data_IF_055873443155
#
_entry.id   IF_055873443155
#
_cell.length_a   1.000
_cell.length_b   1.000
_cell.length_c   1.000
_cell.angle_alpha   90.00
_cell.angle_beta   90.00
_cell.angle_gamma   90.00
#
_symmetry.space_group_name_H-M   'P 1'
#
loop_
_entity.id
_entity.type
_entity.pdbx_description
1 polymer ?
#
# COMPACT_ATOMS: atom_id res chain seq x y z
N UNK A 1 2.48 -36.43 33.88
CA UNK A 1 2.17 -35.27 33.62
C UNK A 1 0.66 -34.50 33.24
N UNK A 2 0.42 -33.89 33.88
CA UNK A 2 -1.49 -33.72 33.91
C UNK A 2 -1.92 -33.04 32.35
N UNK A 3 -2.77 -33.98 31.21
CA UNK A 3 -3.47 -33.51 30.07
C UNK A 3 -3.07 -31.98 29.89
N UNK A 4 -3.96 -31.56 30.68
CA UNK A 4 -3.76 -29.74 30.41
C UNK A 4 -2.60 -29.17 30.22
N UNK A 5 -1.33 -29.51 30.74
CA UNK A 5 0.25 -28.63 30.44
C UNK A 5 0.92 -29.15 29.29
N UNK A 6 0.53 -30.72 29.11
CA UNK A 6 0.94 -31.16 27.82
C UNK A 6 0.19 -30.73 26.09
N UNK A 7 -0.96 -30.13 26.29
CA UNK A 7 -2.14 -29.00 25.50
C UNK A 7 -1.31 -28.13 25.57
N UNK A 8 -1.15 -27.55 26.96
CA UNK A 8 -0.47 -26.15 26.70
C UNK A 8 0.61 -26.02 25.98
N UNK A 9 1.89 -27.03 26.10
CA UNK A 9 2.91 -26.96 25.92
C UNK A 9 2.79 -27.29 24.13
N UNK A 10 2.15 -28.15 23.84
CA UNK A 10 1.67 -28.05 22.05
C UNK A 10 1.25 -26.79 21.59
N UNK A 11 0.29 -26.54 22.41
CA UNK A 11 -0.05 -25.05 21.48
C UNK A 11 1.07 -23.66 21.58
N UNK A 12 1.83 -23.87 22.69
CA UNK A 12 2.58 -22.74 22.40
C UNK A 12 4.04 -23.15 21.62
N UNK A 13 4.17 -24.91 21.14
CA UNK A 13 5.05 -24.89 20.42
C UNK A 13 4.97 -24.89 19.11
N UNK A 14 3.48 -24.90 18.44
CA UNK A 14 3.01 -24.68 17.33
C UNK A 14 2.55 -23.24 17.09
N UNK A 15 2.23 -21.99 18.07
CA UNK A 15 2.64 -20.59 18.23
C UNK A 15 4.01 -20.23 17.86
N UNK A 16 4.86 -21.11 18.52
CA UNK A 16 6.51 -20.75 18.66
C UNK A 16 7.01 -21.07 16.86
N UNK A 17 6.19 -22.21 16.53
CA UNK A 17 6.59 -22.96 14.97
C UNK A 17 6.22 -21.76 13.73
N UNK A 18 4.55 -21.80 14.39
CA UNK A 18 4.06 -20.72 13.39
C UNK A 18 4.47 -18.89 13.80
N UNK A 19 5.06 -18.39 14.69
CA UNK A 19 5.74 -17.43 14.54
C UNK A 19 6.99 -17.10 14.14
N UNK A 20 7.70 -18.70 14.26
CA UNK A 20 9.59 -18.40 13.33
C UNK A 20 8.71 -18.51 11.83
N UNK A 21 7.74 -19.46 11.05
CA UNK A 21 7.74 -19.81 10.04
C UNK A 21 7.66 -18.46 9.05
N UNK A 22 6.81 -17.28 10.22
CA UNK A 22 5.61 -16.76 9.27
C UNK A 22 6.60 -15.26 10.12
N UNK A 23 7.70 -14.88 10.66
CA UNK A 23 8.07 -13.66 11.39
C UNK A 23 8.43 -12.75 10.04
N UNK A 24 8.27 -11.75 9.94
CA UNK A 24 8.40 -10.61 9.14
C UNK A 24 9.86 -10.07 9.51
N UNK A 25 10.87 -10.82 8.85
CA UNK A 25 11.96 -10.14 8.44
C UNK A 25 12.38 -8.62 8.51
N UNK A 26 11.70 -8.36 7.54
CA UNK A 26 11.75 -7.07 6.45
C UNK A 26 10.59 -6.44 8.01
N UNK A 27 9.72 -6.55 8.90
CA UNK A 27 9.15 -5.40 10.02
C UNK A 27 8.09 -5.44 9.06
N UNK A 28 6.72 -4.61 10.08
CA UNK A 28 5.54 -4.32 9.56
C UNK A 28 5.29 -2.97 9.45
N UNK A 29 6.64 -1.85 9.60
CA UNK A 29 6.37 -0.73 9.17
C UNK A 29 7.34 -0.32 7.69
N UNK A 30 7.09 0.25 7.14
CA UNK A 30 7.39 1.23 5.89
C UNK A 30 8.64 0.93 6.59
N UNK A 31 9.82 1.32 6.23
CA UNK A 31 10.72 2.43 6.58
C UNK A 31 10.93 3.70 5.68
N UNK A 32 10.19 3.85 4.56
CA UNK A 32 9.79 5.18 4.19
C UNK A 32 11.52 5.89 3.80
N UNK A 33 12.22 4.77 2.85
CA UNK A 33 13.41 5.16 2.35
C UNK A 33 13.64 6.34 1.57
N UNK A 34 14.47 7.05 1.59
CA UNK A 34 14.61 8.59 1.02
C UNK A 34 14.44 8.45 -0.36
N UNK A 35 13.67 9.24 -1.32
CA UNK A 35 13.93 9.26 -2.03
C UNK A 35 14.40 10.96 -3.20
N UNK A 36 15.25 10.80 -3.98
CA UNK A 36 15.04 9.70 -5.33
C UNK A 36 16.01 8.79 -4.69
N UNK A 37 15.45 7.62 -5.53
CA UNK A 37 16.58 6.51 -5.35
C UNK A 37 17.71 6.80 -5.63
N UNK A 38 18.93 6.17 -4.99
CA UNK A 38 20.13 6.36 -5.55
C UNK A 38 20.97 5.92 -6.73
N UNK A 39 21.80 6.39 -7.32
CA UNK A 39 22.30 6.40 -8.56
C UNK A 39 22.56 5.02 -8.39
N UNK A 40 23.51 4.44 -7.97
CA UNK A 40 24.06 3.61 -7.43
C UNK A 40 23.19 2.15 -7.92
N UNK A 41 22.24 2.16 -7.28
CA UNK A 41 21.01 1.14 -7.45
C UNK A 41 20.22 1.49 -8.39
N UNK A 42 20.09 2.09 -9.10
CA UNK A 42 19.20 3.07 -10.60
C UNK A 42 20.39 2.39 -11.74
N UNK A 43 21.61 2.01 -11.52
CA UNK A 43 22.68 2.21 -11.97
C UNK A 43 23.08 0.67 -12.00
N UNK A 44 22.58 0.03 -11.03
CA UNK A 44 22.84 -1.79 -10.81
C UNK A 44 22.57 -2.11 -11.65
N UNK A 45 23.47 -3.57 -12.32
CA UNK A 45 23.74 -4.40 -13.54
C UNK A 45 22.34 -4.84 -13.67
N UNK A 46 21.57 -5.32 -12.15
CA UNK A 46 20.25 -5.88 -12.73
C UNK A 46 19.08 -4.99 -12.70
N UNK A 47 18.99 -3.72 -12.56
CA UNK A 47 18.34 -3.13 -13.09
C UNK A 47 18.31 -2.67 -14.39
N UNK A 48 19.63 -2.15 -14.52
CA UNK A 48 19.84 -2.22 -16.25
C UNK A 48 19.63 -3.27 -17.31
N UNK A 49 19.91 -4.36 -16.74
CA UNK A 49 19.43 -6.10 -17.79
C UNK A 49 18.34 -6.14 -17.55
N UNK A 50 17.52 -5.64 -16.29
CA UNK A 50 15.72 -6.08 -16.51
C UNK A 50 14.78 -4.75 -17.98
N UNK A 51 16.23 -3.86 -17.89
CA UNK A 51 15.24 -3.39 -19.35
C UNK A 51 15.76 -3.46 -20.32
N UNK A 52 16.49 -4.21 -20.79
CA UNK A 52 17.17 -4.38 -22.15
C UNK A 52 16.40 -5.14 -22.97
N UNK A 53 16.26 -4.68 -24.44
CA UNK A 53 15.50 -4.64 -25.44
C UNK A 53 14.08 -4.16 -25.20
N UNK A 54 13.83 -3.80 -23.70
CA UNK A 54 12.33 -2.83 -23.54
C UNK A 54 12.28 -1.44 -23.81
N UNK A 55 11.38 -0.99 -24.56
CA UNK A 55 11.51 0.18 -25.06
C UNK A 55 10.32 0.59 -24.32
N UNK A 56 10.93 1.71 -23.36
CA UNK A 56 10.16 2.83 -22.12
C UNK A 56 8.87 3.31 -22.98
N UNK A 57 8.82 4.10 -23.93
CA UNK A 57 7.18 4.23 -24.64
C UNK A 57 6.02 3.36 -24.54
N UNK A 58 6.72 2.12 -24.78
CA UNK A 58 5.57 1.08 -25.29
C UNK A 58 5.26 0.10 -23.81
N UNK A 59 6.15 0.74 -22.66
CA UNK A 59 5.52 0.04 -21.44
C UNK A 59 4.64 1.01 -20.63
N UNK A 60 3.38 0.64 -19.88
CA UNK A 60 2.29 0.97 -19.50
C UNK A 60 2.16 -0.07 -17.97
N UNK A 61 2.42 1.02 -16.81
CA UNK A 61 1.69 0.14 -15.33
C UNK A 61 0.18 0.52 -15.44
N UNK A 62 -0.35 -0.60 -15.21
CA UNK A 62 -1.72 -0.84 -15.43
C UNK A 62 -2.56 -0.92 -13.84
N UNK A 63 -1.10 -0.92 -12.61
CA UNK A 63 -1.45 -1.17 -11.42
C UNK A 63 -1.25 0.50 -10.67
N UNK A 64 -1.24 1.13 -11.07
CA UNK A 64 -0.79 2.12 -10.30
C UNK A 64 -2.34 2.74 -9.29
N UNK A 65 -1.94 3.06 -8.39
CA UNK A 65 -2.83 3.31 -7.31
C UNK A 65 -2.69 4.87 -7.16
N UNK A 66 -4.12 5.78 -6.91
CA UNK A 66 -3.79 6.89 -6.15
C UNK A 66 -5.04 7.10 -5.43
N UNK A 67 -4.36 6.82 -3.94
CA UNK A 67 -5.26 7.28 -2.73
C UNK A 67 -4.78 8.71 -1.86
N UNK A 68 -5.86 8.78 -1.14
CA UNK A 68 -6.22 10.18 -0.17
C UNK A 68 -7.12 10.12 0.62
N UNK A 69 -6.86 11.05 1.44
CA UNK A 69 -8.46 10.96 2.77
C UNK A 69 -9.39 12.41 2.44
N UNK A 70 -8.87 12.86 1.27
CA UNK A 70 -9.87 14.31 0.86
C UNK A 70 -9.05 15.87 1.52
N UNK A 71 -7.84 15.69 2.53
CA UNK A 71 -7.48 16.59 3.67
C UNK A 71 -7.26 17.89 2.35
N UNK A 72 -7.24 18.17 1.12
CA UNK A 72 -7.00 19.17 0.54
C UNK A 72 -8.18 19.87 -0.29
N UNK A 73 -8.81 19.31 -0.23
CA UNK A 73 -10.20 19.68 -1.15
C UNK A 73 -10.17 19.38 -2.63
N UNK A 74 -9.23 18.09 -2.52
CA UNK A 74 -9.15 17.18 -3.92
C UNK A 74 -10.83 16.80 -4.54
N UNK A 75 -11.97 16.39 -3.89
CA UNK A 75 -12.90 15.96 -3.47
C UNK A 75 -12.56 14.12 -3.72
N UNK A 76 -11.53 13.92 -2.90
CA UNK A 76 -11.29 12.20 -2.59
C UNK A 76 -12.05 12.23 -1.55
N UNK A 77 -13.07 11.26 -1.39
CA UNK A 77 -13.74 10.33 -0.21
C UNK A 77 -12.83 9.10 0.06
N UNK A 78 -13.11 8.61 1.48
CA UNK A 78 -13.09 7.59 2.15
C UNK A 78 -14.23 7.60 3.10
N UNK A 79 -14.44 6.00 3.15
CA UNK A 79 -15.38 5.42 4.18
C UNK A 79 -15.14 6.17 5.45
N UNK A 80 -16.32 6.46 6.28
CA UNK A 80 -16.28 6.79 7.44
C UNK A 80 -15.76 5.94 8.56
N UNK A 81 -16.03 4.91 8.49
CA UNK A 81 -15.81 3.35 9.11
C UNK A 81 -14.27 3.67 9.04
N UNK A 82 -13.53 3.96 7.59
CA UNK A 82 -12.02 3.97 7.85
C UNK A 82 -11.50 4.28 8.72
N UNK A 83 -12.18 5.75 9.16
CA UNK A 83 -11.41 7.05 10.29
C UNK A 83 -12.10 6.16 11.92
N UNK A 84 -12.83 5.33 12.04
CA UNK A 84 -13.43 5.01 13.23
C UNK A 84 -12.72 3.64 13.84
N UNK A 85 -12.41 3.75 15.04
CA UNK A 85 -12.35 2.27 15.47
C UNK A 85 -12.97 1.43 15.97
N UNK A 86 -14.10 1.94 15.91
CA UNK A 86 -15.58 0.89 16.00
C UNK A 86 -15.34 -0.09 14.52
N UNK A 87 -14.47 0.03 13.70
CA UNK A 87 -14.26 -0.86 12.74
C UNK A 87 -13.24 -0.95 12.77
N UNK A 88 -12.62 -2.20 13.39
CA UNK A 88 -11.43 -2.04 13.76
C UNK A 88 -10.61 -3.07 12.35
N UNK A 89 -11.31 -4.08 11.42
CA UNK A 89 -11.08 -4.11 10.36
C UNK A 89 -10.79 -2.76 9.61
N UNK A 90 -11.78 -2.12 9.00
CA UNK A 90 -11.00 -0.67 7.75
C UNK A 90 -10.40 0.27 8.78
N UNK A 91 -10.23 -0.25 9.80
CA UNK A 91 -9.31 0.99 10.65
C UNK A 91 -7.68 0.54 10.48
N UNK A 92 -7.83 -0.73 10.42
CA UNK A 92 -6.76 -1.44 10.20
C UNK A 92 -5.89 -0.80 8.62
N UNK A 93 -7.16 -1.79 7.75
CA UNK A 93 -6.83 -1.38 6.40
C UNK A 93 -5.94 0.09 5.79
N UNK A 94 -7.00 1.38 6.42
CA UNK A 94 -6.84 2.18 6.22
C UNK A 94 -5.16 2.42 6.70
N UNK A 95 -4.77 1.98 8.24
CA UNK A 95 -3.26 1.85 8.40
C UNK A 95 -2.51 1.06 7.78
N UNK A 96 -2.51 0.49 7.40
CA UNK A 96 -2.03 -0.50 6.34
C UNK A 96 -1.75 0.30 4.87
N UNK A 97 -2.60 1.15 3.97
CA UNK A 97 -2.56 1.85 2.93
C UNK A 97 -1.68 3.18 3.30
N UNK A 98 -2.35 3.57 4.45
CA UNK A 98 -1.04 4.76 4.72
C UNK A 98 0.25 4.73 5.03
N UNK A 99 0.84 3.68 5.61
CA UNK A 99 2.49 2.98 6.07
C UNK A 99 2.17 2.27 4.61
N UNK A 100 1.88 1.84 4.07
CA UNK A 100 2.67 1.33 2.89
C UNK A 100 2.76 2.62 1.90
N UNK A 101 2.26 3.94 1.94
CA UNK A 101 2.29 5.21 0.84
C UNK A 101 3.10 6.15 1.48
N UNK A 102 3.87 6.08 2.88
CA UNK A 102 4.23 6.99 3.46
C UNK A 102 3.73 8.36 3.98
N UNK A 103 2.33 8.38 4.00
CA UNK A 103 1.93 9.31 4.21
C UNK A 103 0.93 9.56 5.52
N UNK A 104 1.67 9.02 6.42
CA UNK A 104 1.58 9.07 8.20
C UNK A 104 0.89 10.27 8.30
N UNK A 105 1.44 11.17 7.99
CA UNK A 105 0.97 12.90 8.90
C UNK A 105 -0.64 12.74 8.73
N UNK A 106 -1.08 13.45 9.85
CA UNK A 106 -3.14 13.20 10.03
C UNK A 106 -3.56 14.68 9.21
N UNK A 107 -2.42 15.33 8.60
CA UNK A 107 -2.57 16.48 7.63
C UNK A 107 -1.48 16.25 6.53
N UNK A 108 -2.11 16.54 4.95
CA UNK A 108 -1.84 17.11 3.63
C UNK A 108 -1.84 15.42 3.64
N UNK A 109 -2.30 14.22 3.25
CA UNK A 109 -2.01 12.99 3.12
C UNK A 109 -2.29 13.06 1.63
N UNK A 110 -2.98 13.62 0.83
CA UNK A 110 -2.78 13.87 -0.52
C UNK A 110 -1.91 14.13 -1.20
N UNK A 111 -1.35 15.18 -0.37
CA UNK A 111 -0.20 16.31 -1.07
C UNK A 111 1.10 15.02 -1.21
N UNK A 112 1.56 14.52 0.05
CA UNK A 112 2.49 13.47 0.27
C UNK A 112 2.51 12.50 -0.57
N UNK A 113 1.17 11.99 -0.44
CA UNK A 113 1.16 11.15 -1.41
C UNK A 113 1.18 11.20 -3.22
N UNK A 114 0.90 12.32 -3.45
CA UNK A 114 1.07 12.51 -4.98
C UNK A 114 2.58 13.07 -4.71
N UNK A 115 3.42 13.39 -4.45
CA UNK A 115 4.61 13.83 -4.15
C UNK A 115 5.34 12.89 -4.08
N UNK A 116 5.00 11.47 -2.97
CA UNK A 116 5.97 10.25 -3.39
C UNK A 116 5.52 9.79 -4.40
N UNK A 117 4.51 9.47 -4.56
CA UNK A 117 3.89 8.65 -5.81
C UNK A 117 4.84 9.39 -7.44
N UNK A 118 5.35 10.64 -7.25
CA UNK A 118 5.84 11.14 -8.91
C UNK A 118 7.48 10.96 -8.30
N UNK A 119 8.02 11.26 -7.15
CA UNK A 119 9.35 11.01 -7.14
C UNK A 119 9.90 9.26 -7.17
N UNK A 120 8.80 8.58 -6.83
CA UNK A 120 8.78 7.16 -7.14
C UNK A 120 8.90 6.80 -8.63
N UNK A 121 8.39 7.62 -9.21
CA UNK A 121 8.22 7.56 -10.81
C UNK A 121 9.54 8.07 -11.56
N UNK A 122 9.93 9.14 -11.01
CA UNK A 122 11.40 9.44 -11.14
C UNK A 122 12.73 8.51 -11.31
N UNK A 123 12.47 7.01 -10.83
CA UNK A 123 13.49 6.22 -10.61
C UNK A 123 12.82 5.19 -12.16
N UNK A 124 12.04 5.39 -13.00
CA UNK A 124 11.46 4.42 -14.42
C UNK A 124 11.96 5.33 -15.35
N UNK A 125 12.74 4.66 -16.50
CA UNK A 125 12.77 5.51 -17.66
C UNK A 125 11.97 6.01 -18.49
N UNK A 126 12.54 7.32 -18.64
CA UNK A 126 11.23 8.41 -19.45
C UNK A 126 11.10 7.58 -20.58
N UNK A 127 9.64 8.30 -20.50
CA UNK A 127 8.57 7.65 -21.44
C UNK A 127 7.29 6.73 -21.17
N UNK A 128 7.97 5.80 -20.18
CA UNK A 128 6.83 4.86 -19.68
C UNK A 128 5.71 5.57 -19.30
N UNK A 129 4.49 4.94 -18.81
CA UNK A 129 3.51 5.51 -18.38
C UNK A 129 2.81 4.39 -17.59
N UNK A 130 1.93 5.33 -16.36
CA UNK A 130 1.26 5.01 -15.22
C UNK A 130 -0.45 5.18 -15.60
N UNK A 131 -0.77 3.55 -15.56
CA UNK A 131 -2.60 4.02 -15.54
C UNK A 131 -2.85 3.82 -14.87
N UNK A 132 -4.22 5.28 -14.51
CA UNK A 132 -5.04 5.51 -13.06
C UNK A 132 -6.27 4.95 -13.48
N UNK A 133 -6.83 4.05 -13.11
CA UNK A 133 -8.09 3.32 -12.88
C UNK A 133 -9.45 4.46 -11.83
N UNK A 134 -9.70 5.66 -12.06
CA UNK A 134 -10.50 5.77 -11.25
C UNK A 134 -11.95 4.89 -10.84
N UNK A 135 -12.35 5.01 -9.84
CA UNK A 135 -13.34 3.73 -9.47
C UNK A 135 -14.07 5.15 -8.68
N UNK A 136 -15.66 5.07 -8.80
CA UNK A 136 -16.33 6.35 -7.81
C UNK A 136 -17.05 5.07 -7.30
N UNK A 137 -18.37 6.16 -6.39
CA UNK A 137 -18.96 5.01 -5.59
C UNK A 137 -19.67 3.31 -6.52
N UNK A 138 -19.99 2.97 -5.50
CA UNK A 138 -20.89 1.88 -5.41
C UNK A 138 -22.27 2.66 -5.69
N UNK A 139 -22.79 2.11 -7.13
CA UNK A 139 -24.56 2.10 -7.69
C UNK A 139 -25.38 1.48 -7.91
N UNK A 140 -26.41 1.22 -7.79
CA UNK A 140 -27.21 0.00 -8.17
C UNK A 140 -27.80 -0.51 -9.69
N UNK A 141 -28.67 -1.06 -10.02
CA UNK A 141 -29.04 -1.48 -11.40
C UNK A 141 -30.25 -0.05 -11.74
N UNK A 142 -30.34 1.10 -11.02
CA UNK A 142 -30.92 2.27 -11.59
C UNK A 142 -29.69 3.66 -11.14
N UNK A 143 -28.98 3.17 -11.18
CA UNK A 143 -27.92 4.27 -11.03
C UNK A 143 -27.82 5.13 -9.74
N UNK A 144 -28.32 4.66 -9.07
CA UNK A 144 -28.33 5.46 -7.48
C UNK A 144 -27.57 4.31 -6.57
N UNK A 145 -26.96 5.95 -5.51
CA UNK A 145 -25.18 5.53 -4.90
C UNK A 145 -25.94 4.73 -3.47
N UNK A 146 -25.70 3.34 -3.86
CA UNK A 146 -25.36 2.48 -2.23
C UNK A 146 -24.72 3.17 -1.10
N UNK A 147 -25.04 3.74 -0.12
CA UNK A 147 -24.55 3.98 0.82
C UNK A 147 -24.55 3.23 1.86
N UNK A 148 -24.59 1.94 1.78
CA UNK A 148 -24.61 0.98 2.90
C UNK A 148 -23.07 0.58 2.35
N UNK A 149 -22.40 0.75 1.33
CA UNK A 149 -21.50 -0.03 0.78
C UNK A 149 -20.48 0.84 0.28
N UNK A 150 -21.03 2.54 0.21
CA UNK A 150 -19.98 3.70 0.15
C UNK A 150 -19.79 3.83 1.42
#
# INVERSE_FOLDING_TARGET
MKRRHFISLLGMGALGAVGYKYWPDEGFWNPCRPLPMPDELLQHELVQQAWAGIKPMQVWDVHTHLIGTGDSNSGIWINPHMKSLKHPIQYAQRKFYMNASCSEAEEQVDKQFLQRLLALRKSFPAGTRSMLLAFDFYYDNKGERKKTLS
#
